data_IF_187316025969
#
_entry.id   IF_187316025969
#
_cell.length_a   1.000
_cell.length_b   1.000
_cell.length_c   1.000
_cell.angle_alpha   90.00
_cell.angle_beta   90.00
_cell.angle_gamma   90.00
#
_symmetry.space_group_name_H-M   'P 1'
#
loop_
_entity.id
_entity.type
_entity.pdbx_description
1 polymer ?
#
# COMPACT_ATOMS: atom_id res chain seq x y z
N UNK A 1 11.90 -8.46 1.19
CA UNK A 1 10.87 -8.07 0.06
C UNK A 1 11.93 -9.28 -1.18
N UNK A 2 12.72 -8.08 -2.08
CA UNK A 2 13.36 -8.33 -3.44
C UNK A 2 13.53 -9.77 -3.63
N UNK A 3 14.28 -10.60 -2.79
CA UNK A 3 14.20 -11.98 -2.25
C UNK A 3 13.48 -13.10 -3.25
N UNK A 4 12.36 -12.76 -2.26
CA UNK A 4 10.93 -13.42 -2.77
C UNK A 4 10.15 -13.16 -3.81
N UNK A 5 10.54 -11.59 -4.33
CA UNK A 5 10.55 -11.41 -5.77
C UNK A 5 11.66 -11.99 -6.72
N UNK A 6 12.44 -12.13 -6.42
CA UNK A 6 13.39 -13.27 -7.16
C UNK A 6 13.27 -14.40 -7.92
N UNK A 7 12.49 -15.20 -6.57
CA UNK A 7 12.07 -16.18 -6.64
C UNK A 7 10.83 -16.91 -7.69
N UNK A 8 10.13 -15.89 -8.35
CA UNK A 8 9.22 -15.74 -9.00
C UNK A 8 9.63 -15.17 -10.10
N UNK A 9 10.63 -14.38 -10.56
CA UNK A 9 11.33 -13.77 -11.78
C UNK A 9 12.62 -13.84 -12.33
N UNK A 10 13.23 -13.36 -12.95
CA UNK A 10 14.23 -12.84 -13.41
C UNK A 10 14.30 -11.93 -13.41
N UNK A 11 14.96 -10.72 -12.35
CA UNK A 11 14.38 -9.32 -11.58
C UNK A 11 15.42 -8.70 -12.92
N UNK A 12 16.73 -8.78 -13.39
CA UNK A 12 17.41 -7.73 -14.10
C UNK A 12 17.04 -7.87 -15.21
N UNK A 13 16.18 -9.23 -15.95
CA UNK A 13 15.74 -8.68 -17.40
C UNK A 13 14.22 -8.50 -17.38
N UNK A 14 13.28 -8.76 -16.49
CA UNK A 14 11.77 -7.79 -16.42
C UNK A 14 11.79 -6.83 -15.66
N UNK A 15 12.53 -6.51 -14.63
CA UNK A 15 12.82 -5.10 -14.09
C UNK A 15 14.15 -4.20 -13.70
N UNK A 16 14.94 -4.18 -14.63
CA UNK A 16 16.22 -4.23 -14.68
C UNK A 16 16.03 -2.84 -13.42
N UNK A 17 15.26 -1.98 -13.39
CA UNK A 17 15.79 -0.73 -12.92
C UNK A 17 15.89 -1.02 -10.92
N UNK A 18 16.27 -0.49 -10.34
CA UNK A 18 16.11 -0.90 -9.11
C UNK A 18 15.36 0.17 -8.18
N UNK A 19 15.55 1.20 -8.43
CA UNK A 19 15.00 2.26 -8.50
C UNK A 19 13.44 2.08 -8.19
N UNK A 20 12.93 0.79 -9.23
CA UNK A 20 11.25 0.34 -9.92
C UNK A 20 11.37 -0.47 -8.61
N UNK A 21 12.42 -1.62 -8.79
CA UNK A 21 11.76 -2.69 -7.84
C UNK A 21 11.82 -2.09 -6.33
N UNK A 22 12.67 -1.15 -5.65
CA UNK A 22 12.52 -0.34 -4.83
C UNK A 22 11.22 0.27 -4.46
N UNK A 23 10.50 1.08 -5.37
CA UNK A 23 9.13 1.50 -5.16
C UNK A 23 8.20 0.36 -4.87
N UNK A 24 8.38 -0.56 -5.78
CA UNK A 24 7.17 -1.16 -5.56
C UNK A 24 6.87 -2.10 -4.46
N UNK A 25 8.24 -2.26 -3.36
CA UNK A 25 8.30 -2.94 -2.58
C UNK A 25 7.84 -1.85 -1.11
N UNK A 26 8.74 -0.63 -1.34
CA UNK A 26 7.95 0.60 -0.56
C UNK A 26 6.24 0.67 -0.49
N UNK A 27 5.49 0.46 -1.45
CA UNK A 27 4.13 0.50 -2.11
C UNK A 27 3.38 -0.65 -1.34
N UNK A 28 4.36 -1.82 -1.53
CA UNK A 28 3.71 -2.85 -0.67
C UNK A 28 3.14 -3.24 0.65
N UNK A 29 3.72 -2.55 1.72
CA UNK A 29 4.11 -2.35 2.86
C UNK A 29 4.56 -3.50 3.77
N UNK A 30 5.33 -4.18 2.62
CA UNK A 30 5.99 -4.88 3.02
C UNK A 30 5.38 -6.30 3.16
N UNK A 31 3.96 -6.30 2.43
CA UNK A 31 3.04 -7.80 2.33
C UNK A 31 3.40 -8.16 0.90
N UNK A 32 3.51 -9.34 1.47
CA UNK A 32 4.44 -10.36 -0.21
C UNK A 32 3.18 -10.36 -1.39
N UNK A 33 2.01 -10.80 -0.42
CA UNK A 33 0.54 -10.61 -1.70
C UNK A 33 0.28 -8.92 -1.92
N UNK A 34 0.79 -7.93 -1.82
CA UNK A 34 0.47 -6.67 -2.12
C UNK A 34 1.57 -6.34 -3.28
N UNK A 35 2.87 -6.79 -2.72
CA UNK A 35 3.80 -6.70 -4.04
C UNK A 35 3.56 -7.53 -5.16
N UNK A 36 3.29 -8.60 -5.17
CA UNK A 36 3.02 -9.54 -6.36
C UNK A 36 1.65 -9.11 -7.17
N UNK A 37 0.68 -8.29 -6.70
CA UNK A 37 -0.73 -7.49 -7.27
C UNK A 37 -0.03 -6.33 -7.90
N UNK A 38 0.51 -5.65 -7.19
CA UNK A 38 1.27 -4.63 -7.51
C UNK A 38 2.20 -4.91 -9.08
N UNK A 39 2.91 -5.85 -8.90
CA UNK A 39 4.12 -6.20 -10.17
C UNK A 39 3.13 -6.56 -11.28
N UNK A 40 1.81 -7.30 -10.85
CA UNK A 40 1.38 -7.70 -11.54
C UNK A 40 0.27 -6.65 -12.44
N UNK A 41 0.09 -6.18 -11.94
CA UNK A 41 -0.94 -4.86 -12.29
C UNK A 41 0.51 -3.59 -13.35
N UNK A 42 1.82 -3.48 -12.97
CA UNK A 42 2.63 -2.77 -13.28
C UNK A 42 3.17 -3.24 -14.82
N UNK A 43 3.29 -4.90 -14.66
CA UNK A 43 3.37 -5.50 -15.70
C UNK A 43 2.02 -5.61 -17.27
N UNK A 44 1.07 -5.61 -16.48
CA UNK A 44 0.28 -5.04 -16.98
C UNK A 44 -0.12 -4.25 -18.06
N UNK A 45 0.68 -2.89 -17.44
CA UNK A 45 0.87 -1.75 -18.01
C UNK A 45 1.78 -1.29 -18.69
N UNK A 46 2.97 -2.31 -19.07
CA UNK A 46 3.96 -2.12 -19.62
C UNK A 46 3.41 -2.66 -20.76
N UNK A 47 4.53 -1.99 -21.96
CA UNK A 47 3.86 -1.95 -23.46
C UNK A 47 5.17 -2.97 -23.87
N UNK A 48 6.03 -2.91 -23.73
CA UNK A 48 7.10 -4.27 -23.68
C UNK A 48 7.51 -5.25 -23.15
N UNK A 49 8.47 -6.02 -23.09
CA UNK A 49 9.16 -7.00 -22.35
C UNK A 49 9.71 -6.42 -21.16
N UNK A 50 9.71 -5.21 -20.56
CA UNK A 50 10.65 -5.02 -19.75
C UNK A 50 9.40 -3.86 -18.61
N UNK A 51 9.22 -3.95 -17.54
CA UNK A 51 8.43 -3.08 -16.55
C UNK A 51 9.47 -1.93 -16.28
N UNK A 52 8.96 -0.68 -16.03
CA UNK A 52 9.84 0.64 -16.04
C UNK A 52 9.22 0.90 -15.13
N UNK A 53 10.05 2.04 -14.53
CA UNK A 53 9.57 2.33 -13.34
C UNK A 53 8.24 3.81 -13.54
N UNK A 54 7.89 3.77 -15.29
CA UNK A 54 6.29 4.47 -15.26
C UNK A 54 5.74 4.04 -14.84
N UNK A 55 5.65 2.54 -15.58
CA UNK A 55 4.39 1.67 -15.33
C UNK A 55 4.32 1.16 -13.82
N UNK A 56 5.86 1.21 -13.12
CA UNK A 56 5.12 1.24 -11.60
C UNK A 56 4.27 2.40 -11.03
N UNK A 57 5.04 3.25 -11.69
CA UNK A 57 3.92 4.94 -10.71
C UNK A 57 2.59 4.83 -11.01
N UNK A 58 2.36 4.06 -12.25
CA UNK A 58 0.96 4.37 -13.04
C UNK A 58 0.22 3.49 -11.97
N UNK A 59 0.89 1.77 -11.89
CA UNK A 59 -0.04 1.04 -11.01
C UNK A 59 -0.37 1.65 -9.40
N UNK A 60 0.45 1.97 -9.08
CA UNK A 60 0.53 2.55 -7.65
C UNK A 60 -0.27 4.04 -7.37
N UNK A 61 -0.16 4.44 -8.73
CA UNK A 61 -1.22 5.97 -8.94
C UNK A 61 -2.42 4.76 -8.93
N UNK A 62 -2.61 4.27 -9.24
CA UNK A 62 -4.22 3.56 -9.46
C UNK A 62 -4.83 2.92 -8.24
N UNK A 63 -3.59 2.03 -7.52
CA UNK A 63 -4.10 1.47 -6.36
C UNK A 63 -4.44 2.55 -5.19
N UNK A 64 -3.26 3.74 -5.26
CA UNK A 64 -3.76 4.72 -4.50
C UNK A 64 -4.75 5.07 -4.44
N UNK A 65 -5.63 5.64 -6.06
CA UNK A 65 -7.00 5.76 -6.34
C UNK A 65 -7.76 4.66 -5.67
N UNK A 66 -7.91 3.82 -6.27
CA UNK A 66 -9.24 2.44 -5.70
C UNK A 66 -9.30 2.50 -4.37
N UNK A 67 -7.57 2.93 -3.61
CA UNK A 67 -7.90 2.99 -1.55
C UNK A 67 -8.47 4.05 -1.10
N UNK A 68 -8.09 5.35 -2.10
CA UNK A 68 -8.99 6.43 -1.60
C UNK A 68 -10.61 6.72 -1.92
N UNK A 69 -10.91 6.15 -2.80
CA UNK A 69 -12.10 5.82 -3.49
C UNK A 69 -12.76 4.98 -2.48
N UNK A 70 -12.43 3.54 -2.01
CA UNK A 70 -12.89 2.73 -1.29
C UNK A 70 -13.01 3.48 -0.08
N UNK A 71 -12.61 4.12 0.87
CA UNK A 71 -12.19 4.68 2.08
C UNK A 71 -13.21 6.03 2.12
N UNK A 72 -13.67 6.60 1.38
CA UNK A 72 -14.38 7.99 0.88
C UNK A 72 -15.73 7.00 0.73
N UNK A 73 -16.31 6.10 -0.10
CA UNK A 73 -17.20 5.36 -0.48
C UNK A 73 -17.85 4.62 1.26
N UNK A 74 -17.13 4.49 1.82
CA UNK A 74 -17.79 3.92 3.32
C UNK A 74 -17.01 4.81 4.37
N UNK A 75 -16.77 5.96 4.60
CA UNK A 75 -17.06 6.74 5.49
C UNK A 75 -15.63 6.33 6.38
N UNK A 76 -14.21 5.72 6.10
CA UNK A 76 -13.33 5.25 6.65
C UNK A 76 -12.33 5.99 6.93
N UNK A 77 -12.13 7.00 7.19
CA UNK A 77 -10.91 7.97 7.51
C UNK A 77 -10.98 7.93 8.61
N UNK A 78 -11.94 8.32 9.64
CA UNK A 78 -11.34 8.32 10.76
C UNK A 78 -11.14 7.08 11.74
N UNK A 79 -11.11 6.12 11.09
CA UNK A 79 -11.15 4.94 11.76
C UNK A 79 -9.51 4.66 11.21
N UNK A 80 -9.18 5.02 10.35
CA UNK A 80 -7.71 4.80 9.65
C UNK A 80 -7.03 6.05 10.60
N UNK A 81 -7.23 7.16 10.54
CA UNK A 81 -6.69 8.17 11.71
C UNK A 81 -6.48 8.08 12.97
N UNK A 82 -7.44 7.38 14.03
CA UNK A 82 -6.96 6.54 15.15
C UNK A 82 -6.06 5.58 15.20
N UNK A 83 -6.67 4.69 14.32
CA UNK A 83 -5.41 3.44 14.28
C UNK A 83 -4.44 4.05 14.01
N UNK A 84 -3.92 4.73 12.95
CA UNK A 84 -2.82 5.15 12.71
C UNK A 84 -1.97 5.95 14.21
N UNK A 85 -2.81 6.51 15.08
CA UNK A 85 -2.59 7.53 16.14
C UNK A 85 -2.43 5.96 17.12
N UNK A 86 -3.08 5.50 17.52
CA UNK A 86 -3.32 4.62 18.43
C UNK A 86 -2.05 3.43 18.77
N UNK A 87 -2.12 3.05 17.37
CA UNK A 87 -1.04 1.87 16.94
C UNK A 87 -2.00 0.90 17.45
N UNK A 88 -3.34 0.91 17.46
CA UNK A 88 -3.64 -0.54 18.32
C UNK A 88 -5.21 -0.45 17.65
N UNK A 89 -6.24 -1.57 17.41
CA UNK A 89 -7.58 -2.13 17.21
C UNK A 89 -7.82 -1.67 18.03
N UNK A 90 -9.63 -1.32 17.66
CA UNK A 90 -10.43 -0.87 18.69
C UNK A 90 -11.68 -1.58 18.06
N UNK A 91 -12.80 -1.89 19.01
CA UNK A 91 -14.05 -2.86 18.62
C UNK A 91 -15.43 -1.73 18.11
N UNK A 92 -15.00 -1.53 16.62
CA UNK A 92 -15.71 -0.71 15.91
C UNK A 92 -15.27 -1.65 14.40
N UNK A 93 -17.08 -1.42 13.81
CA UNK A 93 -17.03 -2.19 12.43
C UNK A 93 -16.04 -1.58 11.42
N UNK A 94 -15.92 -0.48 11.20
CA UNK A 94 -14.86 -0.12 10.35
C UNK A 94 -13.37 -0.09 11.16
N UNK A 95 -13.00 -0.12 11.78
CA UNK A 95 -11.61 -0.66 12.32
C UNK A 95 -11.45 -2.11 11.56
N UNK A 96 -12.38 -3.24 11.37
CA UNK A 96 -12.47 -4.61 10.83
C UNK A 96 -12.31 -4.77 10.17
N UNK A 97 -13.15 -3.50 8.84
CA UNK A 97 -13.28 -3.64 7.48
C UNK A 97 -11.94 -2.66 7.12
N UNK A 98 -11.22 -1.85 7.62
CA UNK A 98 -10.31 -1.45 6.95
C UNK A 98 -8.69 -2.63 7.35
N UNK A 99 -8.91 -3.32 8.29
CA UNK A 99 -7.90 -4.66 8.26
C UNK A 99 -8.55 -5.51 7.17
N UNK A 100 -9.79 -5.97 7.04
CA UNK A 100 -10.16 -6.63 5.81
C UNK A 100 -10.02 -6.15 4.82
N UNK A 101 -10.07 -4.81 4.35
CA UNK A 101 -9.46 -4.62 3.10
C UNK A 101 -7.87 -4.39 2.79
N UNK A 102 -7.28 -4.56 3.76
CA UNK A 102 -6.21 -4.20 3.73
C UNK A 102 -5.49 -2.58 3.27
N UNK A 103 -6.05 -1.91 4.10
CA UNK A 103 -6.14 -0.55 4.15
C UNK A 103 -5.03 0.00 5.08
N UNK A 104 -5.24 -1.17 6.63
CA UNK A 104 -4.13 -0.92 7.77
C UNK A 104 -3.30 -2.52 7.54
N UNK A 105 -2.28 -2.42 8.58
CA UNK A 105 -1.68 -4.05 8.65
C UNK A 105 -1.39 -3.70 10.33
N UNK A 106 -1.23 -5.19 10.77
CA UNK A 106 -0.57 -5.71 11.62
C UNK A 106 0.76 -5.20 11.49
N UNK A 107 2.05 -4.43 11.64
CA UNK A 107 3.74 -4.62 11.80
C UNK A 107 4.01 -5.10 12.70
N UNK A 108 4.88 -6.17 12.62
CA UNK A 108 5.86 -6.92 13.92
C UNK A 108 5.06 -7.39 14.67
N UNK A 109 5.55 -8.57 15.46
CA UNK A 109 4.56 -9.26 16.34
C UNK A 109 4.03 -8.72 17.09
N UNK A 110 4.50 -7.96 18.00
CA UNK A 110 4.07 -7.26 19.17
C UNK A 110 3.10 -5.89 18.88
N UNK A 111 1.83 -6.26 18.31
CA UNK A 111 0.70 -5.43 18.38
C UNK A 111 0.52 -4.07 17.59
N UNK A 112 1.48 -3.92 17.06
CA UNK A 112 1.86 -2.59 16.47
C UNK A 112 0.89 -2.53 14.92
N UNK A 113 -0.42 -1.90 14.84
CA UNK A 113 -1.20 -1.48 13.91
C UNK A 113 -0.78 -0.26 13.10
N UNK A 114 -0.81 0.12 11.94
CA UNK A 114 -0.57 1.07 11.14
C UNK A 114 -1.24 1.42 9.91
N UNK A 115 -1.51 2.60 9.29
CA UNK A 115 -2.02 2.39 7.56
C UNK A 115 -1.49 1.70 6.82
N UNK A 116 -1.97 1.45 5.25
CA UNK A 116 -0.66 0.87 4.46
C UNK A 116 0.07 2.39 3.86
N UNK A 117 1.02 1.99 3.30
CA UNK A 117 1.69 3.27 3.21
C UNK A 117 1.19 4.09 2.19
N UNK A 118 0.41 3.46 1.12
CA UNK A 118 -0.17 4.40 -0.21
C UNK A 118 -1.56 4.67 0.66
N UNK A 119 -1.61 4.59 1.68
CA UNK A 119 -3.53 5.02 2.60
C UNK A 119 -2.73 6.69 3.24
N UNK A 120 -1.26 6.32 3.96
CA UNK A 120 -0.27 7.20 3.97
C UNK A 120 0.18 8.71 3.38
N UNK A 121 0.16 8.38 1.94
CA UNK A 121 -0.01 9.11 0.82
C UNK A 121 -1.49 10.49 0.57
N UNK A 122 -2.49 9.64 1.03
CA UNK A 122 -3.48 10.08 0.70
C UNK A 122 -3.93 11.41 1.27
N UNK A 123 -3.92 13.03 0.06
CA UNK A 123 -3.99 13.92 1.04
C UNK A 123 -5.26 14.34 2.12
N UNK A 124 -6.38 13.65 1.95
CA UNK A 124 -7.19 13.64 2.86
C UNK A 124 -6.83 12.80 3.95
N UNK A 125 -6.41 11.83 4.62
CA UNK A 125 -5.71 11.46 5.28
C UNK A 125 -4.78 12.15 6.22
N UNK A 126 -3.62 12.69 5.17
CA UNK A 126 -2.51 13.60 6.01
C UNK A 126 -3.20 14.20 6.78
N UNK A 127 -4.12 14.99 5.82
CA UNK A 127 -4.85 16.32 6.26
C UNK A 127 -5.46 15.96 7.76
N UNK A 128 -6.01 15.40 7.92
CA UNK A 128 -7.08 14.84 9.35
C UNK A 128 -6.11 14.37 10.36
N UNK A 129 -5.07 13.55 10.14
CA UNK A 129 -4.21 13.22 10.64
C UNK A 129 -3.47 14.60 11.31
N UNK A 130 -2.79 15.55 10.38
CA UNK A 130 -2.29 16.90 11.34
C UNK A 130 -3.15 17.87 11.93
N UNK A 131 -4.93 18.04 11.51
CA UNK A 131 -6.04 18.44 12.48
C UNK A 131 -5.64 17.58 13.99
N UNK A 132 -5.78 16.81 14.06
CA UNK A 132 -5.43 16.26 15.89
C UNK A 132 -4.53 16.23 16.54
N UNK A 133 -3.06 16.32 15.88
CA UNK A 133 -1.88 16.59 16.14
C UNK A 133 -1.36 18.31 16.83
N UNK A 134 -2.75 19.40 16.60
CA UNK A 134 -2.76 20.51 17.36
C UNK A 134 -3.43 20.60 18.05
#
# INVERSE_FOLDING_TARGET
MEKALSLRMDLDTVIPEREARDRLIAASGGAVRELLDLVSQAAYMARGSVITRADVERAVALRRQRMRDLINANGWLDALVKLARDKQIFPDKACMDVLFHRLAFKYNGDGWYDVHPLVAEIPEFVNARHDILR
#
